data_IF_102824693624
#
_entry.id   IF_102824693624
#
_cell.length_a   1.000
_cell.length_b   1.000
_cell.length_c   1.000
_cell.angle_alpha   90.00
_cell.angle_beta   90.00
_cell.angle_gamma   90.00
#
_symmetry.space_group_name_H-M   'P 1'
#
loop_
_entity.id
_entity.type
_entity.pdbx_description
1 polymer ?
#
# COMPACT_ATOMS: atom_id res chain seq x y z
N UNK A 1 16.76 -39.75 35.51
CA UNK A 1 16.80 -38.47 34.80
C UNK A 1 18.17 -37.94 34.50
N UNK A 2 18.20 -37.82 33.52
CA UNK A 2 19.47 -37.24 32.81
C UNK A 2 18.86 -35.45 32.94
N UNK A 3 19.76 -34.98 33.15
CA UNK A 3 19.65 -33.53 33.19
C UNK A 3 20.73 -32.85 31.90
N UNK A 4 20.08 -32.57 31.06
CA UNK A 4 20.86 -32.36 30.26
C UNK A 4 21.47 -30.51 30.37
N UNK A 5 22.31 -30.69 29.79
CA UNK A 5 23.54 -28.94 30.46
C UNK A 5 22.41 -28.08 29.67
N UNK A 6 22.01 -27.17 30.16
CA UNK A 6 21.28 -26.16 29.25
C UNK A 6 22.18 -25.01 29.11
N UNK A 7 22.92 -24.93 27.82
CA UNK A 7 23.99 -24.26 28.00
C UNK A 7 23.54 -22.51 27.51
N UNK A 8 23.29 -21.38 28.13
CA UNK A 8 22.58 -20.14 28.13
C UNK A 8 23.74 -19.40 27.06
N UNK A 9 22.85 -18.96 25.81
CA UNK A 9 23.31 -18.12 24.34
C UNK A 9 23.37 -16.86 25.21
N UNK A 10 24.06 -15.56 25.30
CA UNK A 10 23.75 -14.49 25.02
C UNK A 10 23.19 -14.18 24.07
N UNK A 11 22.08 -13.52 24.21
CA UNK A 11 20.96 -12.50 23.44
C UNK A 11 20.76 -11.27 23.50
N UNK A 12 20.50 -10.75 22.17
CA UNK A 12 20.87 -8.98 21.84
C UNK A 12 19.19 -9.12 22.41
N UNK A 13 19.00 -8.02 23.87
CA UNK A 13 17.53 -7.68 24.41
C UNK A 13 17.08 -6.27 23.74
N UNK A 14 18.14 -5.40 23.52
CA UNK A 14 17.97 -4.43 23.02
C UNK A 14 18.90 -3.75 22.57
N UNK A 15 18.41 -2.83 21.18
CA UNK A 15 19.20 -1.87 20.06
C UNK A 15 19.21 -0.34 20.74
N UNK A 16 20.10 0.21 19.78
CA UNK A 16 20.03 1.71 20.01
C UNK A 16 20.50 2.27 18.86
N UNK A 17 19.50 3.14 18.23
CA UNK A 17 20.16 3.98 16.92
C UNK A 17 20.87 5.03 17.29
N UNK A 18 22.31 4.47 16.89
CA UNK A 18 23.71 5.73 16.80
C UNK A 18 23.17 7.39 16.29
N UNK A 19 22.67 7.12 15.15
CA UNK A 19 21.89 8.72 14.89
C UNK A 19 20.93 9.12 15.76
N UNK A 20 19.84 8.74 16.25
CA UNK A 20 18.46 9.22 16.47
C UNK A 20 18.68 8.64 18.47
N UNK A 21 19.31 8.09 18.85
CA UNK A 21 19.05 7.12 19.96
C UNK A 21 17.88 6.35 19.98
N UNK A 22 17.21 6.30 19.44
CA UNK A 22 15.34 5.33 19.57
C UNK A 22 16.40 4.05 19.78
N UNK A 23 15.18 3.61 20.48
CA UNK A 23 15.88 2.29 21.37
C UNK A 23 14.37 1.13 20.72
N UNK A 24 15.13 -0.19 20.26
CA UNK A 24 14.12 -0.99 20.51
C UNK A 24 14.48 -1.88 21.45
N UNK A 25 13.38 -2.67 21.84
CA UNK A 25 13.83 -4.52 22.72
C UNK A 25 13.11 -5.46 21.45
N UNK A 26 13.40 -6.34 22.00
CA UNK A 26 13.05 -7.57 20.85
C UNK A 26 11.91 -8.09 21.77
N UNK A 27 11.02 -8.15 22.36
CA UNK A 27 9.91 -8.44 23.23
C UNK A 27 8.97 -6.95 22.45
N UNK A 28 8.98 -5.76 21.70
CA UNK A 28 7.85 -5.20 21.59
C UNK A 28 7.18 -5.59 20.50
N UNK A 29 6.24 -4.77 20.33
CA UNK A 29 5.16 -5.33 19.32
C UNK A 29 5.49 -4.39 18.36
N UNK A 30 6.49 -3.39 18.05
CA UNK A 30 6.21 -2.46 16.74
C UNK A 30 7.39 -2.87 15.48
N UNK A 31 7.85 -4.31 16.17
CA UNK A 31 8.72 -5.15 15.12
C UNK A 31 9.66 -4.32 14.85
N UNK A 32 10.46 -2.85 15.75
CA UNK A 32 11.26 -2.24 14.80
C UNK A 32 12.74 -2.85 14.96
N UNK A 33 13.26 -3.61 16.09
CA UNK A 33 14.09 -4.49 16.70
C UNK A 33 14.55 -5.03 15.83
N UNK A 34 13.70 -5.82 15.07
CA UNK A 34 14.22 -6.87 13.71
C UNK A 34 14.20 -6.04 12.26
N UNK A 35 14.05 -4.79 12.15
CA UNK A 35 14.42 -3.60 11.49
C UNK A 35 15.44 -2.84 11.39
N UNK A 36 16.33 -3.35 12.45
CA UNK A 36 17.41 -2.35 12.34
C UNK A 36 18.57 -3.05 11.58
N UNK A 37 19.56 -2.19 11.54
CA UNK A 37 20.53 -2.83 10.18
C UNK A 37 21.67 -2.44 11.39
N UNK A 38 22.67 -3.52 11.22
CA UNK A 38 24.15 -3.50 11.79
C UNK A 38 25.20 -3.46 11.14
N UNK A 39 26.27 -2.77 11.00
CA UNK A 39 27.00 -2.94 10.30
C UNK A 39 28.42 -3.12 11.31
N UNK A 40 29.20 -4.30 11.25
CA UNK A 40 30.15 -4.66 11.63
C UNK A 40 30.96 -5.15 10.63
N UNK A 41 32.52 -4.73 10.93
CA UNK A 41 33.62 -5.50 10.37
C UNK A 41 35.00 -4.64 10.66
N UNK A 42 35.87 -5.58 10.18
CA UNK A 42 37.07 -4.96 10.46
C UNK A 42 37.74 -4.13 8.98
N UNK A 43 38.20 -2.96 8.84
CA UNK A 43 39.00 -2.08 8.11
C UNK A 43 40.26 -3.14 7.40
N UNK A 44 40.19 -3.24 6.11
CA UNK A 44 40.99 -3.52 5.43
C UNK A 44 42.27 -2.35 4.96
N UNK A 45 43.52 -2.99 4.03
CA UNK A 45 44.56 -2.38 4.08
C UNK A 45 44.68 -1.34 3.12
N UNK A 46 44.47 0.37 3.48
CA UNK A 46 44.07 1.37 2.39
C UNK A 46 42.83 2.06 2.74
N UNK A 47 42.18 1.55 3.76
CA UNK A 47 40.94 1.93 4.09
C UNK A 47 40.74 3.48 4.47
N UNK A 48 39.77 4.02 4.31
CA UNK A 48 39.53 5.86 4.87
C UNK A 48 39.37 5.58 6.38
N UNK A 49 38.68 4.62 6.65
CA UNK A 49 38.62 4.29 7.95
C UNK A 49 39.81 4.16 8.71
N UNK A 50 40.79 3.65 8.24
CA UNK A 50 41.91 3.43 9.08
C UNK A 50 42.16 1.80 9.03
N UNK A 51 43.57 1.46 8.82
CA UNK A 51 44.02 0.18 8.54
C UNK A 51 44.06 -0.53 9.74
N UNK A 52 42.99 -1.70 9.76
CA UNK A 52 42.58 -2.67 10.69
C UNK A 52 42.04 -1.97 11.77
N UNK A 53 41.44 -1.02 11.66
CA UNK A 53 40.04 -0.52 12.72
C UNK A 53 38.74 -1.44 12.36
N UNK A 54 38.25 -1.23 13.80
CA UNK A 54 36.88 -2.12 13.59
C UNK A 54 36.03 -0.53 13.60
N UNK A 55 34.95 -0.88 12.35
CA UNK A 55 33.86 -0.03 11.81
C UNK A 55 32.76 -0.87 12.32
N UNK A 56 32.04 0.23 13.21
CA UNK A 56 30.93 -0.45 13.74
C UNK A 56 29.44 0.80 13.83
N UNK A 57 28.40 0.36 13.15
CA UNK A 57 27.36 1.46 13.42
C UNK A 57 25.91 0.36 14.03
N UNK A 58 24.93 0.80 14.77
CA UNK A 58 23.57 0.46 14.28
C UNK A 58 22.44 1.31 14.51
N UNK A 59 21.94 1.15 13.27
CA UNK A 59 21.07 2.18 12.99
C UNK A 59 19.51 1.83 12.68
N UNK A 60 18.57 2.44 13.31
CA UNK A 60 17.15 2.62 13.08
C UNK A 60 16.24 2.82 11.35
N UNK A 61 15.66 1.61 11.04
CA UNK A 61 15.08 1.64 9.55
C UNK A 61 14.82 3.28 9.11
N UNK A 62 14.30 3.77 9.56
CA UNK A 62 14.18 5.44 9.56
C UNK A 62 15.29 6.26 9.27
N UNK A 63 16.31 5.88 10.01
CA UNK A 63 17.70 6.56 9.48
C UNK A 63 18.47 5.57 8.61
N UNK A 64 18.42 4.80 8.53
CA UNK A 64 18.46 4.18 6.98
C UNK A 64 17.94 4.64 5.99
N UNK A 65 16.93 4.86 5.93
CA UNK A 65 16.33 4.95 4.78
C UNK A 65 16.65 6.67 4.61
N UNK A 66 16.66 7.65 5.28
CA UNK A 66 16.87 8.87 5.65
C UNK A 66 18.71 9.35 5.38
N UNK A 67 19.81 7.95 5.94
CA UNK A 67 20.78 8.38 5.46
C UNK A 67 21.33 7.63 3.91
N UNK A 68 20.57 6.78 3.70
CA UNK A 68 20.97 5.90 1.96
C UNK A 68 20.14 6.60 1.23
N UNK A 69 19.12 7.13 1.61
CA UNK A 69 18.06 7.01 0.48
C UNK A 69 17.95 7.62 -0.38
N UNK A 70 18.21 7.70 -1.47
CA UNK A 70 18.23 7.25 -3.20
C UNK A 70 19.09 6.08 -3.97
N UNK A 71 20.02 6.00 -2.59
CA UNK A 71 21.21 4.64 -2.84
C UNK A 71 20.54 3.21 -2.35
N UNK A 72 19.32 3.42 -1.59
CA UNK A 72 18.41 2.06 -1.71
C UNK A 72 17.92 1.67 -2.83
N UNK A 73 17.90 0.00 -3.07
CA UNK A 73 16.86 -0.19 -4.09
C UNK A 73 15.91 -1.57 -2.91
N UNK A 74 15.13 -0.75 -3.29
CA UNK A 74 13.58 -1.51 -2.81
C UNK A 74 12.74 -2.55 -3.92
N UNK A 75 13.08 -3.59 -3.57
CA UNK A 75 12.21 -4.64 -4.46
C UNK A 75 11.30 -5.00 -3.49
N UNK A 76 10.03 -4.37 -4.27
CA UNK A 76 8.91 -5.32 -3.85
C UNK A 76 8.65 -7.12 -4.62
N UNK A 77 9.12 -8.14 -3.73
CA UNK A 77 8.79 -9.18 -4.41
C UNK A 77 7.53 -9.52 -5.34
N UNK A 78 6.45 -8.74 -4.86
CA UNK A 78 5.14 -8.76 -5.75
C UNK A 78 4.98 -7.73 -6.65
N UNK A 79 6.33 -6.84 -7.09
CA UNK A 79 5.70 -5.49 -8.25
C UNK A 79 5.74 -6.65 -9.78
N UNK A 80 6.08 -7.54 -9.44
CA UNK A 80 6.26 -8.80 -10.96
C UNK A 80 4.64 -9.45 -10.79
N UNK A 81 4.26 -9.34 -9.87
CA UNK A 81 2.57 -10.15 -9.51
C UNK A 81 2.14 -8.98 -10.13
N UNK A 82 2.30 -7.87 -10.87
CA UNK A 82 1.03 -7.20 -11.47
C UNK A 82 0.47 -8.11 -11.89
N UNK A 83 -1.31 -8.45 -12.30
CA UNK A 83 -2.05 -8.84 -13.45
C UNK A 83 -1.72 -9.05 -14.80
N UNK A 84 -1.31 -9.97 -15.03
CA UNK A 84 -1.03 -10.16 -16.44
C UNK A 84 -0.53 -11.65 -16.61
N UNK A 85 -0.67 -12.59 -17.12
CA UNK A 85 0.37 -13.75 -17.73
C UNK A 85 1.41 -14.36 -17.24
N UNK A 86 0.65 -14.81 -15.77
CA UNK A 86 1.37 -16.42 -15.36
C UNK A 86 0.62 -17.05 -14.79
N UNK A 87 0.24 -18.40 -15.63
CA UNK A 87 -0.37 -19.88 -15.23
C UNK A 87 1.18 -20.24 -14.01
N UNK A 88 0.48 -19.59 -12.69
CA UNK A 88 1.94 -19.81 -11.90
C UNK A 88 0.90 -20.64 -10.67
N UNK A 89 0.96 -21.46 -9.73
CA UNK A 89 0.34 -22.67 -8.87
C UNK A 89 0.13 -21.48 -7.80
N UNK A 90 -1.54 -21.97 -7.56
CA UNK A 90 -2.05 -21.33 -6.47
C UNK A 90 -1.40 -21.13 -4.61
N UNK A 91 -1.27 -19.69 -4.25
CA UNK A 91 -0.70 -19.72 -4.02
C UNK A 91 -0.70 -21.04 -1.91
N UNK A 92 -0.08 -21.13 -1.61
CA UNK A 92 -0.58 -21.84 -0.04
C UNK A 92 -1.29 -21.18 0.89
N UNK A 93 -2.03 -22.12 1.78
CA UNK A 93 -2.79 -21.21 2.24
C UNK A 93 -2.04 -20.28 3.86
N UNK A 94 -0.85 -20.86 4.03
CA UNK A 94 0.09 -20.52 4.79
C UNK A 94 1.14 -18.89 4.26
N UNK A 95 0.55 -18.96 3.14
CA UNK A 95 1.03 -17.17 2.37
C UNK A 95 -0.12 -16.37 2.19
N UNK A 96 -1.25 -16.44 2.34
CA UNK A 96 -2.45 -16.17 2.27
C UNK A 96 -2.35 -15.47 3.65
N UNK A 97 -1.87 -16.40 4.83
CA UNK A 97 -1.93 -16.12 6.85
C UNK A 97 -1.08 -15.55 7.19
N UNK A 98 0.45 -15.62 6.52
CA UNK A 98 1.02 -14.79 6.31
C UNK A 98 0.82 -13.29 6.20
N UNK A 99 0.22 -12.95 4.68
CA UNK A 99 -0.08 -12.39 4.51
C UNK A 99 -1.34 -10.96 4.77
N UNK A 100 -1.89 -11.68 5.71
CA UNK A 100 -3.33 -11.26 6.59
C UNK A 100 -2.53 -10.75 7.49
N UNK A 101 -1.75 -11.43 8.07
CA UNK A 101 -1.22 -10.93 9.06
C UNK A 101 -0.28 -10.31 9.60
N UNK A 102 0.62 -9.63 8.40
CA UNK A 102 1.17 -9.03 8.09
C UNK A 102 0.71 -7.39 7.89
N UNK A 103 -0.63 -7.53 6.95
CA UNK A 103 -1.40 -6.58 7.33
C UNK A 103 -1.80 -5.89 8.32
N UNK A 104 -2.54 -6.73 9.23
CA UNK A 104 -2.91 -6.75 10.78
C UNK A 104 -1.65 -6.26 11.47
N UNK A 105 -0.75 -6.27 11.79
CA UNK A 105 0.57 -5.99 12.48
C UNK A 105 0.51 -4.28 11.72
N UNK A 106 1.00 -3.80 10.28
CA UNK A 106 1.05 -2.59 10.40
C UNK A 106 -0.32 -2.03 10.83
N UNK A 107 -1.12 -2.28 10.47
CA UNK A 107 -2.39 -1.32 10.62
C UNK A 107 -2.51 -0.97 12.16
N UNK A 108 -2.13 -1.80 13.56
CA UNK A 108 -1.80 -2.11 14.90
C UNK A 108 -0.57 -0.68 15.46
N UNK A 109 0.19 -0.74 14.34
CA UNK A 109 1.29 0.16 14.21
C UNK A 109 1.34 1.47 13.91
N UNK A 110 0.14 1.96 13.54
CA UNK A 110 0.16 3.29 13.10
C UNK A 110 -1.29 3.71 14.30
N UNK A 111 -0.94 4.50 14.80
CA UNK A 111 -1.39 5.41 15.64
C UNK A 111 -1.53 7.07 14.87
N UNK A 112 -2.98 7.13 15.32
CA UNK A 112 -3.12 8.81 15.10
C UNK A 112 -2.59 9.63 15.97
N UNK A 113 -3.13 10.83 15.96
CA UNK A 113 -2.34 12.18 16.80
C UNK A 113 -3.04 12.07 17.99
N UNK A 114 -3.76 11.11 18.29
CA UNK A 114 -4.24 10.86 19.80
C UNK A 114 -4.17 9.51 20.34
N UNK A 115 -3.19 8.35 19.34
CA UNK A 115 -2.96 7.96 20.53
C UNK A 115 -3.84 6.46 19.60
N UNK A 116 -4.79 6.21 18.97
CA UNK A 116 -5.49 4.70 18.91
C UNK A 116 -5.05 4.56 17.75
N UNK A 117 -4.83 3.04 17.45
CA UNK A 117 -4.40 2.11 16.44
C UNK A 117 -5.43 2.38 15.59
N UNK A 118 -5.01 2.26 14.30
CA UNK A 118 -5.74 2.42 12.97
C UNK A 118 -6.54 1.49 12.82
N UNK A 119 -6.31 0.06 13.74
CA UNK A 119 -7.14 -0.96 13.44
C UNK A 119 -8.58 -0.60 13.93
N UNK A 120 -8.47 0.21 15.07
CA UNK A 120 -10.09 0.57 15.73
C UNK A 120 -10.60 1.22 14.92
N UNK A 121 -10.30 2.52 14.35
CA UNK A 121 -10.03 3.44 13.54
C UNK A 121 -11.00 2.89 12.11
N UNK A 122 -10.39 1.82 11.59
CA UNK A 122 -10.33 1.07 10.52
C UNK A 122 -11.78 0.23 10.68
N UNK A 123 -12.22 -0.52 12.05
CA UNK A 123 -13.40 -1.41 12.46
C UNK A 123 -14.80 -0.51 12.41
N UNK A 124 -14.04 0.34 13.04
CA UNK A 124 -14.94 1.87 13.53
C UNK A 124 -16.00 1.95 12.17
N UNK A 125 -14.92 2.71 11.15
CA UNK A 125 -15.17 2.73 9.87
C UNK A 125 -15.98 1.84 8.62
N UNK A 126 -15.89 0.73 9.09
CA UNK A 126 -16.10 -1.03 8.74
C UNK A 126 -17.50 -0.64 9.29
N UNK A 127 -17.62 -0.68 10.61
CA UNK A 127 -18.92 -0.71 11.26
C UNK A 127 -19.96 0.45 10.95
N UNK A 128 -19.47 1.61 10.14
CA UNK A 128 -20.33 3.07 9.86
C UNK A 128 -20.42 2.75 8.25
N UNK A 129 -19.42 2.09 7.72
CA UNK A 129 -20.10 1.76 6.45
C UNK A 129 -21.08 0.59 6.21
N UNK A 130 -21.25 -0.83 6.97
CA UNK A 130 -22.21 -1.71 6.68
C UNK A 130 -23.26 -0.81 7.69
N UNK A 131 -23.15 -0.07 8.44
CA UNK A 131 -24.61 1.24 8.78
C UNK A 131 -25.01 1.39 7.99
N UNK A 132 -24.47 2.52 7.20
CA UNK A 132 -24.57 3.52 6.04
C UNK A 132 -25.06 2.13 4.69
N UNK A 133 -24.86 1.63 4.22
CA UNK A 133 -25.07 0.34 3.26
C UNK A 133 -26.37 0.11 4.01
N UNK A 134 -26.65 -0.87 4.83
CA UNK A 134 -27.97 -1.32 5.34
C UNK A 134 -29.35 0.07 5.30
N UNK A 135 -29.17 1.14 5.67
CA UNK A 135 -29.96 2.39 5.48
C UNK A 135 -29.74 2.91 4.05
N UNK A 136 -28.64 2.86 3.25
CA UNK A 136 -29.25 3.08 1.93
C UNK A 136 -29.86 2.09 1.05
N UNK A 137 -29.81 0.75 1.37
CA UNK A 137 -30.76 -0.50 1.18
C UNK A 137 -32.29 -0.45 1.35
N UNK A 138 -32.02 0.28 2.27
CA UNK A 138 -33.68 -0.17 3.00
C UNK A 138 -34.21 1.73 2.40
N UNK A 139 -33.45 2.66 2.27
CA UNK A 139 -34.23 3.88 1.81
C UNK A 139 -34.13 3.24 -0.04
N UNK A 140 -33.50 2.51 -0.56
CA UNK A 140 -33.68 2.36 -1.94
C UNK A 140 -35.13 0.88 -1.92
N UNK A 141 -35.34 0.25 -1.00
CA UNK A 141 -36.65 -0.75 -0.83
C UNK A 141 -37.88 0.47 -0.78
N UNK A 142 -37.60 1.46 0.21
CA UNK A 142 -38.97 2.30 0.49
C UNK A 142 -39.07 3.18 -0.21
N UNK A 143 -38.42 3.71 -1.62
CA UNK A 143 -38.73 4.98 -2.73
C UNK A 143 -37.97 3.50 -3.96
N UNK A 144 -39.08 2.93 -4.56
CA UNK A 144 -38.51 2.28 -5.43
C UNK A 144 -37.96 3.67 -6.38
N UNK A 145 -38.58 4.65 -6.41
CA UNK A 145 -38.63 5.93 -7.50
C UNK A 145 -37.31 6.52 -7.17
N UNK A 146 -36.60 6.47 -6.53
CA UNK A 146 -35.00 7.10 -6.22
C UNK A 146 -34.17 6.41 -6.85
N UNK A 147 -34.54 5.17 -7.80
CA UNK A 147 -33.68 4.93 -8.54
C UNK A 147 -33.51 5.25 -10.04
N UNK A 148 -34.54 6.40 -10.10
CA UNK A 148 -34.07 7.41 -11.40
C UNK A 148 -33.98 8.35 -11.06
N UNK A 149 -33.11 8.47 -9.78
CA UNK A 149 -31.99 9.53 -10.28
C UNK A 149 -30.43 9.03 -10.75
N UNK A 150 -30.32 9.69 -11.55
CA UNK A 150 -29.44 9.49 -12.76
C UNK A 150 -27.78 9.31 -12.15
N UNK A 151 -27.85 10.03 -10.58
CA UNK A 151 -26.60 10.02 -9.77
C UNK A 151 -26.43 8.82 -9.07
N UNK A 152 -26.91 7.95 -8.51
CA UNK A 152 -26.83 6.59 -7.94
C UNK A 152 -26.47 5.50 -8.81
N UNK A 153 -26.72 5.18 -10.11
CA UNK A 153 -25.77 4.66 -11.05
C UNK A 153 -25.38 4.50 -11.33
N UNK A 154 -24.37 6.03 -11.68
CA UNK A 154 -22.88 6.46 -11.68
C UNK A 154 -21.86 5.65 -11.22
N UNK A 155 -22.10 5.98 -10.02
CA UNK A 155 -21.15 5.45 -9.06
C UNK A 155 -21.19 4.16 -8.71
N UNK A 156 -22.30 3.21 -8.87
CA UNK A 156 -22.29 1.78 -9.10
C UNK A 156 -21.40 1.62 -9.80
N UNK A 157 -21.02 2.12 -11.17
CA UNK A 157 -20.64 1.43 -12.13
C UNK A 157 -19.06 1.99 -12.55
N UNK A 158 -18.42 2.95 -11.46
CA UNK A 158 -17.15 3.15 -11.56
C UNK A 158 -16.43 3.16 -10.03
N UNK A 159 -15.28 2.59 -10.32
CA UNK A 159 -14.58 2.35 -9.15
C UNK A 159 -12.80 2.36 -9.46
N UNK A 160 -11.93 2.72 -8.20
CA UNK A 160 -10.96 2.68 -8.74
C UNK A 160 -9.87 1.53 -9.55
N UNK A 161 -9.94 1.97 -10.82
CA UNK A 161 -8.86 0.81 -11.78
C UNK A 161 -10.35 0.06 -12.36
N UNK A 162 -10.99 0.44 -12.26
CA UNK A 162 -12.11 0.11 -13.47
C UNK A 162 -12.01 0.79 -14.78
N UNK A 163 -11.83 -0.12 -15.68
CA UNK A 163 -11.47 0.20 -17.11
C UNK A 163 -12.89 1.44 -18.00
N UNK A 164 -12.28 2.44 -18.01
CA UNK A 164 -13.18 3.43 -18.97
C UNK A 164 -13.02 3.20 -20.50
N UNK A 165 -13.65 3.75 -20.88
CA UNK A 165 -13.59 3.83 -22.81
C UNK A 165 -14.45 5.21 -23.12
N UNK A 166 -13.86 6.48 -23.91
CA UNK A 166 -14.76 7.89 -24.04
C UNK A 166 -15.62 7.20 -24.69
N UNK A 167 -16.54 7.75 -24.58
CA UNK A 167 -18.33 7.53 -25.42
C UNK A 167 -18.07 9.17 -26.64
N UNK A 168 -17.19 9.75 -26.82
CA UNK A 168 -17.33 10.43 -27.74
C UNK A 168 -15.43 11.60 -28.00
N UNK A 169 -15.56 12.22 -28.51
CA UNK A 169 -14.05 12.67 -28.72
C UNK A 169 -13.86 13.66 -27.72
N UNK A 170 -13.05 13.82 -27.03
CA UNK A 170 -12.51 15.37 -26.13
C UNK A 170 -11.30 15.99 -26.96
N UNK A 171 -11.48 17.21 -27.33
CA UNK A 171 -10.52 17.63 -28.48
C UNK A 171 -9.76 18.51 -27.51
N UNK A 172 -10.04 18.94 -26.12
CA UNK A 172 -9.81 19.61 -24.75
C UNK A 172 -8.74 19.19 -24.67
N UNK A 173 -8.88 17.36 -24.49
CA UNK A 173 -7.86 16.85 -23.51
C UNK A 173 -6.96 15.87 -24.51
N UNK A 174 -7.09 15.96 -26.05
CA UNK A 174 -6.58 15.13 -26.95
C UNK A 174 -6.79 13.72 -26.82
N UNK A 175 -8.26 13.50 -26.57
CA UNK A 175 -8.50 11.85 -26.35
C UNK A 175 -9.52 12.23 -27.48
N UNK A 176 -9.22 10.95 -28.40
CA UNK A 176 -10.54 10.16 -29.21
C UNK A 176 -11.60 9.36 -28.62
N UNK A 177 -12.89 9.20 -29.14
CA UNK A 177 -13.62 8.20 -29.02
C UNK A 177 -13.21 6.74 -29.21
N UNK A 178 -13.53 6.29 -27.88
CA UNK A 178 -12.74 4.82 -27.86
C UNK A 178 -11.80 4.67 -27.08
N UNK A 179 -10.82 6.00 -26.31
CA UNK A 179 -9.79 5.92 -26.14
C UNK A 179 -10.23 5.06 -24.66
N UNK A 180 -9.11 4.33 -24.22
CA UNK A 180 -9.51 3.13 -22.87
C UNK A 180 -8.38 4.10 -22.25
N UNK A 181 -9.19 4.06 -20.52
CA UNK A 181 -8.30 4.93 -19.50
C UNK A 181 -8.57 3.27 -18.45
N UNK A 182 -8.05 4.07 -17.20
CA UNK A 182 -8.17 3.54 -15.89
C UNK A 182 -8.55 4.98 -15.36
N UNK A 183 -9.66 4.44 -14.23
CA UNK A 183 -10.56 5.34 -13.22
C UNK A 183 -9.56 5.54 -12.25
N UNK A 184 -8.60 6.53 -12.00
CA UNK A 184 -7.99 6.61 -10.58
C UNK A 184 -7.78 7.37 -9.60
N UNK A 185 -9.07 8.16 -9.64
CA UNK A 185 -9.61 9.10 -8.74
C UNK A 185 -11.19 9.64 -8.96
N UNK A 186 -11.71 9.59 -7.69
CA UNK A 186 -12.82 10.02 -8.36
C UNK A 186 -13.64 11.13 -7.48
N UNK A 187 -13.99 12.15 -8.02
CA UNK A 187 -14.87 13.66 -6.78
C UNK A 187 -16.42 13.44 -6.40
N UNK A 188 -16.72 13.25 -5.35
CA UNK A 188 -18.09 12.85 -5.15
C UNK A 188 -18.64 13.77 -5.05
N UNK A 189 -18.18 14.94 -5.47
CA UNK A 189 -19.22 16.12 -5.32
C UNK A 189 -19.78 17.32 -6.67
N UNK A 190 -18.79 16.45 -7.66
CA UNK A 190 -18.80 16.69 -9.32
C UNK A 190 -19.23 15.60 -10.13
N UNK A 191 -19.38 14.81 -10.13
CA UNK A 191 -19.61 13.83 -11.07
C UNK A 191 -17.81 13.89 -11.97
N UNK A 192 -16.78 14.53 -11.30
CA UNK A 192 -15.47 14.15 -12.26
C UNK A 192 -14.67 13.15 -12.34
N UNK A 193 -14.03 12.38 -12.64
CA UNK A 193 -13.05 11.32 -12.65
C UNK A 193 -11.92 11.66 -13.30
N UNK A 194 -10.98 11.28 -12.43
CA UNK A 194 -9.49 11.49 -13.01
C UNK A 194 -9.49 10.19 -13.44
N UNK A 195 -9.13 9.98 -14.78
CA UNK A 195 -8.62 8.58 -15.39
C UNK A 195 -7.16 8.73 -16.40
N UNK A 196 -6.68 7.58 -15.66
CA UNK A 196 -5.15 7.33 -16.55
C UNK A 196 -5.19 6.93 -17.70
N UNK A 197 -5.41 7.69 -18.71
CA UNK A 197 -5.56 7.32 -20.57
C UNK A 197 -3.86 6.97 -20.79
N UNK A 198 -4.14 5.75 -21.59
CA UNK A 198 -2.87 5.46 -21.92
C UNK A 198 -3.20 5.80 -23.91
N UNK A 199 -2.50 6.75 -23.91
CA UNK A 199 -2.55 7.96 -24.88
C UNK A 199 -1.18 7.84 -26.05
N UNK A 200 -0.78 6.48 -26.19
CA UNK A 200 0.19 6.34 -27.32
C UNK A 200 1.00 5.44 -26.98
N UNK A 201 1.55 4.82 -28.23
CA UNK A 201 2.39 3.84 -28.51
C UNK A 201 3.26 3.36 -27.91
N UNK A 202 3.91 4.58 -27.32
CA UNK A 202 5.49 4.36 -25.90
C UNK A 202 5.03 4.06 -24.81
N UNK A 203 3.50 4.07 -24.57
CA UNK A 203 3.29 3.41 -23.22
C UNK A 203 2.78 4.69 -22.45
N UNK A 204 3.32 5.92 -22.54
CA UNK A 204 3.48 7.16 -21.96
C UNK A 204 1.57 7.16 -21.39
N UNK A 205 1.24 7.51 -19.91
CA UNK A 205 0.01 7.55 -19.49
C UNK A 205 0.19 8.98 -19.27
N UNK A 206 -1.05 9.54 -19.17
CA UNK A 206 -1.76 10.84 -18.90
C UNK A 206 -2.98 10.46 -18.07
N UNK A 207 -3.22 11.47 -16.54
CA UNK A 207 -4.30 11.37 -15.96
C UNK A 207 -4.80 12.82 -16.61
N UNK A 208 -6.02 12.43 -16.61
CA UNK A 208 -7.03 13.92 -17.09
C UNK A 208 -8.60 13.61 -16.43
N UNK A 209 -8.86 14.90 -16.01
CA UNK A 209 -10.21 14.87 -15.10
C UNK A 209 -11.26 15.27 -16.11
N UNK A 210 -12.10 14.03 -16.64
CA UNK A 210 -12.92 13.83 -17.40
C UNK A 210 -14.61 13.68 -16.57
N UNK A 211 -15.47 14.12 -17.08
CA UNK A 211 -16.95 13.47 -16.25
C UNK A 211 -17.31 12.52 -16.83
N UNK A 212 -18.11 12.19 -15.73
CA UNK A 212 -18.26 10.74 -15.97
C UNK A 212 -19.42 10.23 -17.24
N UNK A 213 -20.52 11.11 -17.54
CA UNK A 213 -20.91 10.86 -18.41
C UNK A 213 -20.48 11.00 -19.60
N UNK A 214 -19.46 11.55 -20.12
CA UNK A 214 -18.56 10.68 -20.98
C UNK A 214 -17.88 9.69 -21.24
N UNK A 215 -17.76 8.99 -20.28
CA UNK A 215 -17.12 7.70 -19.98
C UNK A 215 -18.18 6.43 -20.06
N UNK A 216 -17.56 5.53 -20.84
CA UNK A 216 -18.71 4.39 -20.76
C UNK A 216 -17.88 3.05 -19.83
N UNK A 217 -18.39 2.19 -18.78
CA UNK A 217 -17.68 1.32 -18.31
C UNK A 217 -17.05 0.18 -19.39
N UNK A 218 -15.38 0.03 -19.21
CA UNK A 218 -14.89 -1.02 -20.24
C UNK A 218 -15.77 -1.87 -19.93
N UNK A 219 -15.19 -3.09 -20.14
CA UNK A 219 -15.22 -4.45 -20.58
C UNK A 219 -13.89 -5.23 -20.45
N UNK A 220 -13.20 -5.43 -19.58
CA UNK A 220 -12.22 -6.66 -20.42
C UNK A 220 -12.56 -7.56 -21.16
N UNK A 221 -12.33 -7.52 -22.56
CA UNK A 221 -12.59 -8.68 -23.34
C UNK A 221 -11.71 -9.71 -23.27
#
# INVERSE_FOLDING_TARGET
MKIEAVRSQPYIQRLICDRCGRQAKRDDLDCEFHEFMSIQYRAGFGSIFGDGNGVEVDLCQHCVKDSLGTWIRITDPLADFSLGEHCGEIPSESDKLFRDQARANIARSIEDDDGEPADHVIAELRSQLRMLRSTIRDILRSHPEVTQSHDILLYGSYWLGAPVVTNRPLPNLNLEEGTLGSVVHIHLTNDLIDVEFVTDVDGRTSVKTVDAQWLNPGKWE
#
